data_IF_301021539358
#
_entry.id   IF_301021539358
#
_cell.length_a   1.000
_cell.length_b   1.000
_cell.length_c   1.000
_cell.angle_alpha   90.00
_cell.angle_beta   90.00
_cell.angle_gamma   90.00
#
_symmetry.space_group_name_H-M   'P 1'
#
loop_
_entity.id
_entity.type
_entity.pdbx_description
1 polymer ?
#
# COMPACT_ATOMS: atom_id res chain seq x y z
N UNK A 1 -15.58 -2.20 -27.76
CA UNK A 1 -16.16 -2.12 -26.80
C UNK A 1 -16.10 -3.14 -25.93
N UNK A 2 -16.01 -4.60 -26.53
CA UNK A 2 -15.22 -5.81 -25.88
C UNK A 2 -13.97 -5.94 -25.60
N UNK A 3 -13.22 -5.33 -27.03
CA UNK A 3 -11.80 -5.21 -26.92
C UNK A 3 -11.38 -4.53 -26.55
N UNK A 4 -11.92 -2.83 -25.95
CA UNK A 4 -11.73 -1.67 -25.32
C UNK A 4 -11.44 -2.33 -23.93
N UNK A 5 -12.50 -2.85 -23.21
CA UNK A 5 -12.50 -3.91 -21.86
C UNK A 5 -11.58 -4.44 -21.54
N UNK A 6 -11.03 -5.65 -22.58
CA UNK A 6 -9.86 -6.95 -22.54
C UNK A 6 -8.67 -6.26 -22.02
N UNK A 7 -8.45 -5.04 -22.78
CA UNK A 7 -7.57 -3.75 -22.96
C UNK A 7 -7.05 -3.52 -21.79
N UNK A 8 -7.87 -3.11 -21.05
CA UNK A 8 -8.23 -1.97 -19.49
C UNK A 8 -7.98 -3.22 -18.83
N UNK A 9 -8.58 -4.56 -18.86
CA UNK A 9 -8.63 -5.61 -17.37
C UNK A 9 -6.89 -6.39 -17.36
N UNK A 10 -6.42 -6.47 -18.82
CA UNK A 10 -4.78 -6.83 -18.74
C UNK A 10 -3.94 -5.61 -18.56
N UNK A 11 -4.24 -4.31 -18.61
CA UNK A 11 -3.57 -3.19 -18.46
C UNK A 11 -3.39 -3.08 -16.58
N UNK A 12 -5.22 -3.12 -16.03
CA UNK A 12 -4.87 -2.96 -14.41
C UNK A 12 -4.43 -4.79 -14.34
N UNK A 13 -4.36 -5.81 -14.84
CA UNK A 13 -3.95 -7.23 -14.01
C UNK A 13 -2.26 -6.83 -13.96
N UNK A 14 -1.71 -5.81 -15.18
CA UNK A 14 -0.06 -5.63 -15.31
C UNK A 14 -0.27 -4.88 -14.22
N UNK A 15 -0.96 -3.53 -13.49
CA UNK A 15 -0.64 -2.59 -12.73
C UNK A 15 -0.67 -3.13 -11.37
N UNK A 16 -1.12 -4.37 -11.29
CA UNK A 16 -1.55 -4.76 -9.86
C UNK A 16 -0.21 -6.00 -9.24
N UNK A 17 -0.03 -6.78 -10.63
CA UNK A 17 1.26 -7.59 -10.44
C UNK A 17 2.71 -6.86 -10.28
N UNK A 18 2.87 -5.73 -10.91
CA UNK A 18 3.87 -4.89 -10.04
C UNK A 18 3.69 -4.09 -9.13
N UNK A 19 2.56 -3.43 -8.78
CA UNK A 19 2.10 -3.58 -7.09
C UNK A 19 2.42 -4.46 -5.92
N UNK A 20 2.10 -5.87 -6.50
CA UNK A 20 2.01 -6.83 -5.43
C UNK A 20 3.85 -6.90 -5.29
N UNK A 21 4.96 -6.87 -6.76
CA UNK A 21 6.11 -7.22 -6.37
C UNK A 21 6.76 -6.02 -5.65
N UNK A 22 5.83 -4.66 -5.99
CA UNK A 22 7.17 -3.85 -5.23
C UNK A 22 6.63 -3.44 -3.98
N UNK A 23 5.21 -4.24 -3.45
CA UNK A 23 4.85 -4.86 -1.95
C UNK A 23 5.78 -5.67 -0.87
N UNK A 24 5.89 -7.36 -2.09
CA UNK A 24 7.12 -7.44 -1.44
C UNK A 24 7.97 -7.62 -1.50
N UNK A 25 9.14 -6.35 -2.29
CA UNK A 25 10.20 -6.20 -1.73
C UNK A 25 10.23 -4.83 -0.56
N UNK A 26 8.93 -4.11 -0.65
CA UNK A 26 9.25 -3.14 0.62
C UNK A 26 8.88 -4.16 2.23
N UNK A 27 7.99 -5.33 1.81
CA UNK A 27 7.52 -5.80 3.22
C UNK A 27 8.90 -6.90 3.55
N UNK A 28 9.97 -7.06 3.30
CA UNK A 28 11.35 -7.67 2.92
C UNK A 28 12.14 -6.29 4.11
N UNK A 29 11.63 -5.32 3.57
CA UNK A 29 12.84 -4.29 4.09
C UNK A 29 12.26 -3.86 5.31
N UNK A 30 11.06 -3.74 5.67
CA UNK A 30 10.33 -3.73 7.05
C UNK A 30 10.64 -5.05 7.85
N UNK A 31 10.76 -5.79 7.18
CA UNK A 31 10.77 -6.75 8.32
C UNK A 31 12.19 -7.18 8.72
N UNK A 32 13.25 -6.47 7.80
CA UNK A 32 14.51 -6.35 7.90
C UNK A 32 15.03 -5.03 8.86
N UNK A 33 13.90 -4.11 8.93
CA UNK A 33 13.99 -3.49 10.16
C UNK A 33 13.41 -3.65 11.21
N UNK A 34 12.41 -4.28 11.57
CA UNK A 34 11.82 -5.17 13.01
C UNK A 34 12.66 -5.83 13.35
N UNK A 35 13.59 -6.83 12.33
CA UNK A 35 14.57 -7.48 12.99
C UNK A 35 15.92 -7.44 13.47
N UNK A 36 16.04 -6.23 13.83
CA UNK A 36 17.13 -4.98 14.27
C UNK A 36 17.18 -5.47 15.41
N UNK A 37 17.49 -5.93 16.74
CA UNK A 37 17.57 -6.17 18.22
C UNK A 37 17.47 -4.43 18.46
N UNK A 38 18.15 -3.51 17.92
CA UNK A 38 17.89 -2.26 18.40
C UNK A 38 16.16 -1.94 18.02
N UNK A 39 15.41 -2.20 17.50
CA UNK A 39 14.19 -1.75 16.43
C UNK A 39 13.29 -1.41 18.16
N UNK A 40 13.33 -1.98 18.77
CA UNK A 40 12.30 -1.85 20.21
C UNK A 40 12.61 -0.37 20.62
N UNK A 41 13.87 -0.26 21.02
CA UNK A 41 14.44 1.20 21.67
C UNK A 41 13.99 1.99 20.55
N UNK A 42 14.04 2.10 19.74
CA UNK A 42 14.35 2.76 17.81
C UNK A 42 12.45 3.23 17.83
N UNK A 43 11.98 2.36 17.93
CA UNK A 43 10.30 2.40 17.78
C UNK A 43 9.63 3.48 19.32
N UNK A 44 10.46 3.16 20.21
CA UNK A 44 10.17 4.32 21.47
C UNK A 44 10.24 5.42 20.86
N UNK A 45 11.90 5.98 20.39
CA UNK A 45 12.00 6.87 19.82
C UNK A 45 11.33 7.59 18.93
N UNK A 46 10.81 6.98 17.74
CA UNK A 46 9.93 7.36 16.66
C UNK A 46 8.64 7.95 17.43
N UNK A 47 7.96 6.55 18.47
CA UNK A 47 6.61 7.62 18.83
C UNK A 47 6.54 8.40 19.46
N UNK A 48 7.99 8.85 20.74
CA UNK A 48 7.75 9.85 21.31
C UNK A 48 8.85 11.42 20.40
N UNK A 49 8.61 11.16 19.55
CA UNK A 49 9.09 12.30 18.24
C UNK A 49 8.04 12.88 17.58
N UNK A 50 7.66 14.38 18.36
CA UNK A 50 6.39 14.59 18.20
C UNK A 50 6.94 15.69 16.97
N UNK A 51 6.28 15.73 15.32
CA UNK A 51 6.32 16.33 14.48
C UNK A 51 5.50 17.55 14.91
N UNK A 52 6.39 18.71 14.62
CA UNK A 52 5.78 19.97 15.00
C UNK A 52 4.83 20.15 13.59
N UNK A 53 3.47 20.05 13.68
CA UNK A 53 2.51 20.59 12.19
C UNK A 53 3.10 22.10 11.51
N UNK A 54 4.21 22.52 11.24
CA UNK A 54 3.87 23.70 10.66
C UNK A 54 5.13 23.80 10.14
N UNK A 55 4.83 23.48 8.57
CA UNK A 55 5.38 23.79 7.61
C UNK A 55 6.63 23.97 6.63
N UNK A 56 7.20 22.50 6.45
CA UNK A 56 8.59 22.66 5.44
C UNK A 56 9.47 21.71 5.80
N UNK A 57 9.84 21.00 5.17
CA UNK A 57 11.45 20.51 5.34
C UNK A 57 12.71 21.46 5.93
N UNK A 58 13.45 20.79 6.96
CA UNK A 58 13.98 21.40 7.65
C UNK A 58 14.33 21.94 8.84
N UNK A 59 13.38 21.19 9.77
CA UNK A 59 13.59 21.85 11.50
C UNK A 59 14.09 20.19 11.81
N UNK A 60 15.02 20.36 12.29
CA UNK A 60 16.05 19.74 13.25
C UNK A 60 14.99 18.98 14.57
N UNK A 61 15.52 17.71 14.13
CA UNK A 61 14.61 16.95 15.24
C UNK A 61 14.78 17.57 16.40
N UNK A 62 13.97 17.49 18.06
CA UNK A 62 13.64 18.41 18.70
C UNK A 62 15.13 17.36 19.96
N UNK A 63 15.68 18.51 20.53
CA UNK A 63 16.87 18.40 21.41
C UNK A 63 16.74 16.64 22.02
N UNK A 64 15.62 16.56 22.52
CA UNK A 64 15.38 15.28 23.04
C UNK A 64 15.38 13.75 22.17
N UNK A 65 15.06 14.00 21.03
CA UNK A 65 15.14 12.78 19.96
C UNK A 65 16.56 13.00 19.41
N UNK A 66 16.83 14.14 19.42
CA UNK A 66 18.53 14.06 19.35
C UNK A 66 19.47 13.19 20.41
N UNK A 67 19.32 13.87 21.30
CA UNK A 67 19.97 12.76 22.48
C UNK A 67 19.87 11.47 22.46
N UNK A 68 18.15 11.08 22.10
CA UNK A 68 18.01 9.92 22.20
C UNK A 68 18.26 9.35 20.92
N UNK A 69 18.77 9.47 19.83
CA UNK A 69 19.55 8.59 18.71
C UNK A 69 21.06 8.36 19.19
N UNK A 70 21.26 9.69 19.89
CA UNK A 70 22.68 9.24 20.26
C UNK A 70 23.28 8.17 21.10
N UNK A 71 22.39 8.49 22.45
CA UNK A 71 22.12 7.05 23.31
C UNK A 71 22.29 5.78 22.72
N UNK A 72 21.22 5.75 21.95
CA UNK A 72 20.74 4.53 20.78
C UNK A 72 22.22 4.09 20.08
N UNK A 73 22.82 5.13 19.06
CA UNK A 73 23.77 5.10 18.40
C UNK A 73 25.12 4.38 19.62
N UNK A 74 25.08 5.07 20.56
CA UNK A 74 26.54 4.27 21.15
C UNK A 74 26.08 3.01 22.12
N UNK A 75 24.60 2.59 21.72
CA UNK A 75 24.32 1.42 22.40
C UNK A 75 24.86 0.38 21.46
N UNK A 76 24.47 0.35 20.22
CA UNK A 76 24.40 -0.43 19.05
C UNK A 76 25.52 -0.16 18.03
N UNK A 77 26.54 0.45 18.39
CA UNK A 77 27.67 1.03 17.30
C UNK A 77 27.38 1.37 15.90
N UNK A 78 26.24 1.55 15.75
CA UNK A 78 25.78 2.39 14.55
C UNK A 78 25.46 3.39 14.74
N UNK A 79 25.04 4.35 13.92
CA UNK A 79 23.95 5.42 13.57
C UNK A 79 22.86 5.15 13.50
N UNK A 80 22.54 6.31 14.98
CA UNK A 80 21.16 6.08 14.82
C UNK A 80 20.44 7.11 14.40
N UNK A 81 20.50 7.78 13.88
CA UNK A 81 19.85 9.05 12.78
C UNK A 81 20.11 8.37 11.21
N UNK A 82 21.06 7.69 10.61
CA UNK A 82 20.93 7.02 10.04
C UNK A 82 19.89 5.54 9.70
N UNK A 83 19.87 5.25 10.76
CA UNK A 83 18.87 4.36 11.17
C UNK A 83 17.06 4.93 10.87
N UNK A 84 17.21 5.90 11.91
CA UNK A 84 15.86 6.80 11.51
C UNK A 84 15.70 6.82 10.65
N UNK A 85 16.59 7.93 9.43
CA UNK A 85 16.47 7.95 7.91
C UNK A 85 15.81 6.85 7.20
N UNK A 86 16.27 5.64 7.41
CA UNK A 86 16.14 4.86 6.46
C UNK A 86 14.76 4.35 7.37
N UNK A 87 13.71 4.30 8.35
CA UNK A 87 12.92 4.38 9.24
C UNK A 87 11.81 5.03 8.08
N UNK A 88 12.19 6.66 8.03
CA UNK A 88 11.30 7.55 7.30
C UNK A 88 11.38 7.44 5.68
N UNK A 89 12.56 6.42 5.34
CA UNK A 89 12.53 6.33 3.45
C UNK A 89 11.81 5.49 3.54
N UNK A 90 11.63 4.53 3.83
CA UNK A 90 9.96 2.93 4.25
C UNK A 90 9.06 3.77 4.65
N UNK A 91 8.73 4.74 5.30
CA UNK A 91 7.52 5.41 5.51
C UNK A 91 6.97 6.07 4.28
N UNK A 92 7.75 7.06 3.43
CA UNK A 92 7.54 7.28 2.01
C UNK A 92 7.17 6.65 1.09
N UNK A 93 7.99 5.52 1.28
CA UNK A 93 7.75 4.14 0.07
C UNK A 93 6.22 3.47 0.66
N UNK A 94 6.20 3.49 1.57
CA UNK A 94 4.45 3.17 1.88
C UNK A 94 3.35 3.83 1.64
N UNK A 95 3.75 4.99 2.07
CA UNK A 95 3.26 6.13 0.96
C UNK A 95 2.39 6.86 -0.03
N UNK A 96 3.69 6.46 -0.82
CA UNK A 96 3.55 6.32 -2.20
C UNK A 96 2.59 5.06 -2.63
N UNK A 97 3.02 3.81 -2.10
CA UNK A 97 2.56 2.61 -2.37
C UNK A 97 1.22 2.67 -1.90
N UNK A 98 1.11 3.02 -1.26
CA UNK A 98 -0.50 3.36 -0.57
C UNK A 98 -1.54 4.47 -1.74
N UNK A 99 -1.07 5.42 -2.26
CA UNK A 99 -1.49 6.17 -3.23
C UNK A 99 -2.27 5.15 -4.56
N UNK A 100 -0.96 4.26 -4.95
CA UNK A 100 -0.93 3.65 -5.73
C UNK A 100 -2.30 2.57 -5.61
N UNK A 101 -1.91 1.90 -4.51
CA UNK A 101 -3.06 0.99 -4.37
C UNK A 101 -4.86 1.32 -4.06
N UNK A 102 -4.89 3.00 -3.89
CA UNK A 102 -6.25 3.64 -3.99
C UNK A 102 -6.35 4.09 -5.42
N UNK A 103 -5.15 4.59 -6.01
CA UNK A 103 -5.64 4.73 -7.14
C UNK A 103 -6.10 3.48 -8.23
N UNK A 104 -5.30 2.61 -7.68
CA UNK A 104 -6.01 0.99 -8.58
C UNK A 104 -7.16 0.64 -7.82
N UNK A 105 -7.59 0.72 -6.82
CA UNK A 105 -9.50 0.66 -6.32
C UNK A 105 -9.97 1.79 -7.28
N UNK A 106 -9.52 3.02 -7.41
CA UNK A 106 -10.71 3.85 -8.07
C UNK A 106 -10.95 3.47 -9.27
N UNK A 107 -9.34 2.90 -10.20
CA UNK A 107 -9.64 2.48 -11.35
C UNK A 107 -10.61 1.12 -11.92
N UNK A 108 -10.23 0.18 -10.31
CA UNK A 108 -10.62 -1.13 -10.83
C UNK A 108 -12.46 -0.74 -10.58
N UNK A 109 -12.95 -0.38 -9.86
CA UNK A 109 -14.29 0.65 -9.46
C UNK A 109 -14.73 0.97 -10.62
N UNK A 110 -14.03 2.10 -11.22
CA UNK A 110 -14.89 2.90 -12.54
C UNK A 110 -14.60 1.62 -13.99
N UNK A 111 -13.91 0.58 -13.71
CA UNK A 111 -13.95 -0.56 -14.95
C UNK A 111 -15.04 -1.37 -14.04
N UNK A 112 -15.48 -1.87 -13.10
CA UNK A 112 -16.48 -2.48 -12.90
C UNK A 112 -17.83 -1.64 -13.68
N UNK A 113 -18.50 -0.46 -12.79
CA UNK A 113 -18.95 0.41 -13.04
C UNK A 113 -19.64 0.08 -14.71
N UNK A 114 -18.78 -0.14 -15.84
CA UNK A 114 -18.60 -0.01 -16.88
C UNK A 114 -19.13 -1.26 -17.42
N UNK A 115 -18.68 -1.91 -16.67
CA UNK A 115 -19.28 -3.66 -17.25
C UNK A 115 -20.78 -4.10 -16.70
N UNK A 116 -20.83 -3.94 -15.57
CA UNK A 116 -22.28 -3.48 -15.22
C UNK A 116 -23.64 -2.99 -16.10
N UNK A 117 -22.86 -1.81 -16.34
CA UNK A 117 -24.01 -1.03 -17.08
C UNK A 117 -23.68 -1.40 -18.34
N UNK A 118 -23.08 -2.31 -19.17
CA UNK A 118 -22.92 -2.98 -20.22
C UNK A 118 -23.95 -4.25 -20.29
N UNK A 119 -24.00 -4.79 -19.28
CA UNK A 119 -24.41 -6.66 -18.96
C UNK A 119 -26.09 -5.74 -18.87
N UNK A 120 -26.28 -4.81 -18.04
CA UNK A 120 -27.90 -4.17 -18.08
C UNK A 120 -28.43 -3.67 -19.63
N UNK A 121 -27.39 -3.16 -20.53
CA UNK A 121 -28.06 -2.42 -21.89
C UNK A 121 -28.28 -4.10 -22.45
N UNK A 122 -26.92 -5.00 -22.52
CA UNK A 122 -27.66 -6.32 -23.61
C UNK A 122 -28.60 -7.26 -22.36
N UNK A 123 -29.37 -7.09 -21.24
CA UNK A 123 -30.13 -7.65 -20.71
C UNK A 123 -31.73 -7.23 -21.35
N UNK A 124 -31.58 -5.77 -21.80
CA UNK A 124 -32.46 -5.08 -22.37
C UNK A 124 -32.62 -5.36 -23.72
N UNK A 125 -31.69 -5.89 -24.51
CA UNK A 125 -31.26 -6.25 -25.96
C UNK A 125 -31.85 -7.59 -25.91
N UNK A 126 -32.11 -8.06 -27.32
CA UNK A 126 -32.89 -8.45 -27.86
C UNK A 126 -31.80 -9.66 -28.49
N UNK A 127 -30.42 -9.21 -28.22
CA UNK A 127 -29.09 -10.14 -28.94
C UNK A 127 -28.29 -10.02 -27.67
N UNK A 128 -28.45 -11.52 -27.44
CA UNK A 128 -28.01 -12.58 -26.66
C UNK A 128 -26.73 -13.40 -26.87
N UNK A 129 -25.06 -12.45 -26.51
CA UNK A 129 -24.31 -12.80 -27.34
C UNK A 129 -22.61 -12.73 -26.47
N UNK A 130 -22.94 -11.62 -25.02
CA UNK A 130 -22.18 -10.82 -24.83
C UNK A 130 -21.54 -11.64 -23.33
N UNK A 131 -23.22 -11.43 -22.79
CA UNK A 131 -23.22 -11.68 -21.13
C UNK A 131 -22.02 -12.73 -20.55
N UNK A 132 -21.74 -13.91 -21.05
CA UNK A 132 -20.98 -14.45 -20.60
C UNK A 132 -19.49 -14.05 -20.32
N UNK A 133 -18.97 -13.57 -21.27
CA UNK A 133 -17.54 -12.51 -21.17
C UNK A 133 -17.69 -11.58 -20.15
N UNK A 134 -18.19 -10.68 -20.32
CA UNK A 134 -18.50 -9.88 -19.05
C UNK A 134 -18.53 -10.37 -17.62
N UNK A 135 -19.40 -11.43 -17.19
CA UNK A 135 -19.83 -11.93 -16.32
C UNK A 135 -18.08 -12.35 -15.55
N UNK A 136 -17.59 -13.09 -16.73
CA UNK A 136 -16.01 -13.36 -16.06
C UNK A 136 -15.30 -12.40 -15.99
N UNK A 137 -15.00 -11.22 -16.54
CA UNK A 137 -14.66 -10.41 -16.08
C UNK A 137 -14.56 -9.66 -15.09
N UNK A 138 -15.71 -9.64 -14.34
CA UNK A 138 -16.20 -9.05 -12.94
C UNK A 138 -16.00 -10.02 -11.90
N UNK A 139 -15.86 -11.42 -12.26
CA UNK A 139 -15.12 -12.04 -11.40
C UNK A 139 -13.52 -11.95 -11.54
N UNK A 140 -13.06 -11.93 -12.09
CA UNK A 140 -11.22 -11.63 -12.24
C UNK A 140 -11.78 -9.91 -12.05
N UNK A 141 -11.72 -8.76 -11.93
CA UNK A 141 -11.85 -7.94 -11.08
C UNK A 141 -12.35 -8.09 -9.58
N UNK A 142 -13.23 -9.37 -8.95
CA UNK A 142 -13.33 -9.10 -8.10
C UNK A 142 -12.01 -9.70 -7.28
N UNK A 143 -11.68 -10.76 -7.85
CA UNK A 143 -10.41 -11.57 -7.53
C UNK A 143 -8.92 -10.74 -7.11
N UNK A 144 -9.40 -9.28 -7.85
CA UNK A 144 -8.40 -8.63 -7.91
C UNK A 144 -8.61 -7.27 -6.86
N UNK A 145 -9.75 -7.23 -6.88
CA UNK A 145 -10.20 -6.42 -5.52
C UNK A 145 -9.75 -7.15 -4.32
N UNK A 146 -10.26 -8.19 -3.73
CA UNK A 146 -9.57 -8.92 -2.44
C UNK A 146 -8.17 -9.25 -2.65
N UNK A 147 -7.36 -8.82 -3.22
CA UNK A 147 -6.09 -9.43 -3.32
C UNK A 147 -5.17 -8.23 -2.79
N UNK A 148 -6.20 -6.74 -3.18
CA UNK A 148 -5.50 -5.04 -2.59
C UNK A 148 -5.99 -4.82 -1.09
N UNK A 149 -6.40 -5.67 -0.33
CA UNK A 149 -6.81 -5.41 0.88
C UNK A 149 -6.34 -6.70 2.01
N UNK A 150 -5.02 -6.91 1.53
CA UNK A 150 -4.87 -7.55 2.09
C UNK A 150 -3.50 -6.99 3.10
N UNK A 151 -3.00 -6.06 2.62
CA UNK A 151 -2.70 -5.08 3.11
C UNK A 151 -2.43 -3.92 3.88
N UNK A 152 -1.81 -3.16 5.36
CA UNK A 152 -2.84 -1.93 6.04
C UNK A 152 -1.55 -1.45 6.25
N UNK A 153 -1.57 -0.16 6.66
CA UNK A 153 -0.39 1.00 6.78
C UNK A 153 -1.27 0.68 8.20
N UNK A 154 0.18 0.49 9.21
CA UNK A 154 -0.39 0.43 11.14
C UNK A 154 0.15 2.50 11.59
N UNK A 155 0.09 2.95 12.53
CA UNK A 155 0.21 3.98 13.26
C UNK A 155 1.50 4.34 12.81
N UNK A 156 2.57 4.21 12.68
CA UNK A 156 4.19 4.20 12.12
C UNK A 156 3.95 4.49 10.97
N UNK A 157 3.03 3.91 9.98
CA UNK A 157 3.08 4.56 8.24
C UNK A 157 4.05 4.04 7.68
N UNK A 158 3.76 1.85 8.43
CA UNK A 158 4.70 1.15 7.71
C UNK A 158 3.48 -0.13 7.56
N UNK A 159 3.59 -0.83 6.59
CA UNK A 159 2.70 -1.86 5.85
C UNK A 159 2.63 -3.11 7.05
N UNK A 160 1.67 -3.49 7.12
CA UNK A 160 1.83 -4.51 7.62
C UNK A 160 0.54 -6.06 7.49
N UNK A 161 1.03 -7.46 7.30
CA UNK A 161 -0.52 -7.92 6.80
C UNK A 161 -1.41 -7.67 7.39
N UNK A 162 -2.40 -7.18 6.46
CA UNK A 162 -3.96 -7.30 7.22
C UNK A 162 -4.53 -8.31 7.81
N UNK A 163 -4.93 -8.23 9.38
CA UNK A 163 -5.61 -9.63 9.38
C UNK A 163 -6.95 -9.38 8.95
N UNK A 164 -7.15 -10.86 7.68
CA UNK A 164 -8.41 -11.15 7.08
C UNK A 164 -9.91 -10.81 8.04
N UNK A 165 -10.38 -9.79 7.88
CA UNK A 165 -11.72 -9.73 8.62
C UNK A 165 -12.43 -11.05 7.93
N UNK A 166 -12.55 -12.49 9.26
CA UNK A 166 -13.15 -13.38 8.84
C UNK A 166 -14.48 -12.38 8.98
N UNK A 167 -15.43 -12.35 8.04
CA UNK A 167 -17.04 -11.72 7.95
C UNK A 167 -17.74 -12.95 8.79
N UNK A 168 -17.26 -12.46 10.03
CA UNK A 168 -18.71 -13.18 11.14
C UNK A 168 -20.28 -13.03 11.00
#
# INVERSE_FOLDING_TARGET
>A
MIADGDAQLASLQEEFRRMYQDMGDLMESIALLHAHPGWPEMEQIIRSTTFEEEGGSDEPLNGDTGEALENWSAKWGESGEEFYSRFLNLVQQCTFLEVRRLSLRLKLRSVEIRLVHALALEATSKTRSGGGVIQAALDDLEALERQIDLYTINDLGLYEQGVARESS
#
